data_IF_361136574071
#
_entry.id   IF_361136574071
#
_cell.length_a   1.000
_cell.length_b   1.000
_cell.length_c   1.000
_cell.angle_alpha   90.00
_cell.angle_beta   90.00
_cell.angle_gamma   90.00
#
_symmetry.space_group_name_H-M   'P 1'
#
loop_
_entity.id
_entity.type
_entity.pdbx_description
1 polymer ?
#
# COMPACT_ATOMS: atom_id res chain seq x y z
N UNK A 1 -22.15 -51.77 -51.99
CA UNK A 1 -21.71 -51.94 -51.16
C UNK A 1 -20.45 -50.62 -51.04
N UNK A 2 -21.02 -49.82 -49.81
CA UNK A 2 -20.32 -48.92 -49.60
C UNK A 2 -21.41 -47.36 -48.52
N UNK A 3 -21.69 -47.70 -47.59
CA UNK A 3 -22.55 -47.08 -46.82
C UNK A 3 -21.65 -46.20 -45.95
N UNK A 4 -21.73 -44.78 -45.98
CA UNK A 4 -21.12 -43.97 -45.33
C UNK A 4 -22.01 -43.22 -43.84
N UNK A 5 -21.96 -44.07 -43.02
CA UNK A 5 -23.07 -43.60 -41.85
C UNK A 5 -22.32 -42.47 -41.44
N UNK A 6 -23.33 -41.57 -40.80
CA UNK A 6 -23.25 -40.04 -40.49
C UNK A 6 -23.42 -40.68 -39.57
N UNK A 7 -22.42 -40.65 -38.13
CA UNK A 7 -22.88 -40.97 -36.57
C UNK A 7 -23.08 -39.64 -36.27
N UNK A 8 -24.28 -38.90 -35.45
CA UNK A 8 -24.62 -38.05 -35.02
C UNK A 8 -24.07 -38.20 -33.41
N UNK A 9 -23.44 -37.33 -33.32
CA UNK A 9 -23.12 -37.14 -31.78
C UNK A 9 -24.01 -36.46 -31.19
N UNK A 10 -24.74 -37.19 -30.23
CA UNK A 10 -25.79 -36.38 -29.87
C UNK A 10 -25.19 -36.07 -28.48
N UNK A 11 -25.32 -34.19 -28.44
CA UNK A 11 -24.19 -33.55 -27.05
C UNK A 11 -25.25 -34.11 -25.78
N UNK A 12 -24.35 -34.74 -24.88
CA UNK A 12 -25.02 -35.20 -23.77
C UNK A 12 -26.56 -34.43 -22.95
N UNK A 13 -27.29 -34.44 -22.41
CA UNK A 13 -27.95 -33.33 -21.67
C UNK A 13 -27.42 -33.34 -20.38
N UNK A 14 -27.26 -31.62 -20.25
CA UNK A 14 -26.35 -30.74 -18.86
C UNK A 14 -27.56 -31.49 -17.78
N UNK A 15 -26.77 -32.06 -16.41
CA UNK A 15 -27.91 -32.77 -15.23
C UNK A 15 -28.45 -31.39 -15.19
N UNK A 16 -30.53 -31.20 -14.64
CA UNK A 16 -31.02 -30.53 -14.07
C UNK A 16 -30.01 -29.58 -12.91
N UNK A 17 -30.25 -28.39 -13.16
CA UNK A 17 -29.39 -27.27 -12.29
C UNK A 17 -30.61 -27.77 -10.61
N UNK A 18 -29.39 -28.05 -9.82
CA UNK A 18 -30.20 -28.46 -8.71
C UNK A 18 -30.72 -27.38 -8.56
N UNK A 19 -31.79 -27.04 -8.34
CA UNK A 19 -32.64 -26.03 -7.21
C UNK A 19 -32.28 -25.87 -5.88
N UNK A 20 -31.10 -24.94 -5.47
CA UNK A 20 -30.83 -24.97 -3.94
C UNK A 20 -32.06 -24.40 -3.58
N UNK A 21 -32.43 -25.53 -2.34
CA UNK A 21 -33.87 -25.46 -1.37
C UNK A 21 -33.52 -23.71 -0.84
N UNK A 22 -34.15 -22.61 -0.76
CA UNK A 22 -34.30 -21.91 0.67
C UNK A 22 -33.82 -22.78 1.62
N UNK A 23 -32.80 -22.03 1.89
CA UNK A 23 -32.33 -22.24 3.46
C UNK A 23 -32.90 -21.50 5.04
N UNK A 24 -32.93 -22.69 5.97
CA UNK A 24 -33.53 -21.64 6.59
C UNK A 24 -33.35 -19.75 6.71
N UNK A 25 -34.19 -19.02 7.32
CA UNK A 25 -33.54 -17.84 8.01
C UNK A 25 -32.54 -17.96 8.61
N UNK A 26 -31.54 -17.16 8.71
CA UNK A 26 -30.86 -17.16 9.24
C UNK A 26 -31.01 -16.55 10.86
N UNK A 27 -30.22 -16.66 11.66
CA UNK A 27 -30.11 -15.88 12.87
C UNK A 27 -29.89 -14.65 12.60
N UNK A 28 -30.95 -13.87 13.46
CA UNK A 28 -30.15 -12.21 13.38
C UNK A 28 -29.07 -12.10 14.19
N UNK A 29 -27.84 -11.85 13.58
CA UNK A 29 -27.01 -11.19 13.83
C UNK A 29 -25.74 -12.42 13.33
N UNK A 30 -26.06 -13.16 12.04
CA UNK A 30 -24.62 -13.84 11.99
C UNK A 30 -24.12 -13.28 11.00
N UNK A 31 -22.66 -13.33 10.89
CA UNK A 31 -21.94 -12.41 10.28
C UNK A 31 -21.67 -11.92 8.90
N UNK A 32 -22.06 -13.35 7.71
CA UNK A 32 -22.39 -13.14 6.48
C UNK A 32 -23.80 -11.94 6.33
N UNK A 33 -24.39 -11.64 6.84
CA UNK A 33 -25.60 -10.56 7.47
C UNK A 33 -24.96 -8.98 7.70
N UNK A 34 -23.43 -9.31 7.82
CA UNK A 34 -23.13 -7.59 8.23
C UNK A 34 -22.37 -7.11 7.36
N UNK A 35 -22.10 -5.92 6.97
CA UNK A 35 -22.06 -4.83 6.23
C UNK A 35 -20.27 -5.55 5.25
N UNK A 36 -19.72 -5.45 4.48
CA UNK A 36 -18.83 -5.55 4.14
C UNK A 36 -17.49 -4.92 4.99
N UNK A 37 -17.98 -3.76 5.22
CA UNK A 37 -16.69 -2.38 5.83
C UNK A 37 -16.50 -3.43 7.03
N UNK A 38 -17.88 -3.89 7.88
CA UNK A 38 -18.11 -4.49 9.22
C UNK A 38 -17.39 -5.72 9.36
N UNK A 39 -17.24 -6.80 8.34
CA UNK A 39 -16.89 -8.28 8.11
C UNK A 39 -15.49 -7.91 7.57
N UNK A 40 -14.92 -6.79 6.95
CA UNK A 40 -13.46 -6.97 6.63
C UNK A 40 -12.96 -5.93 8.05
N UNK A 41 -13.14 -5.61 8.72
CA UNK A 41 -12.84 -4.93 9.97
C UNK A 41 -12.77 -5.89 11.24
N UNK A 42 -13.68 -6.81 11.37
CA UNK A 42 -13.28 -7.66 12.28
C UNK A 42 -12.57 -8.46 11.95
N UNK A 43 -12.44 -9.41 10.38
CA UNK A 43 -11.40 -9.81 9.76
C UNK A 43 -9.64 -9.45 10.08
N UNK A 44 -9.25 -8.04 9.51
CA UNK A 44 -8.77 -7.27 9.58
C UNK A 44 -7.82 -7.15 10.96
N UNK A 45 -9.13 -6.73 11.72
CA UNK A 45 -8.28 -6.58 13.37
C UNK A 45 -8.33 -8.10 14.49
N UNK A 46 -8.87 -8.77 13.94
CA UNK A 46 -8.00 -10.17 14.58
C UNK A 46 -6.83 -11.02 13.74
N UNK A 47 -6.43 -10.24 12.44
CA UNK A 47 -5.23 -11.05 12.34
C UNK A 47 -4.29 -9.74 12.89
N UNK A 48 -4.05 -8.60 13.31
CA UNK A 48 -3.79 -7.48 13.51
C UNK A 48 -3.64 -8.31 15.09
N UNK A 49 -4.75 -8.94 15.91
CA UNK A 49 -4.57 -9.31 17.16
C UNK A 49 -3.03 -10.55 16.98
N UNK A 50 -3.73 -11.24 15.80
CA UNK A 50 -2.53 -12.34 16.10
C UNK A 50 -1.29 -12.29 15.78
N UNK A 51 -0.86 -11.10 14.55
CA UNK A 51 0.39 -10.41 14.18
C UNK A 51 0.80 -9.70 15.57
N UNK A 52 0.11 -9.10 16.89
CA UNK A 52 0.78 -8.37 17.85
C UNK A 52 1.20 -9.90 19.11
N UNK A 53 0.54 -10.58 19.24
CA UNK A 53 0.95 -11.92 19.83
C UNK A 53 2.32 -11.93 19.54
N UNK A 54 2.31 -12.59 17.73
CA UNK A 54 3.37 -12.81 17.34
C UNK A 54 4.64 -11.93 17.84
N UNK A 55 4.37 -11.05 17.12
CA UNK A 55 5.37 -10.13 17.89
C UNK A 55 5.60 -9.59 18.71
N UNK A 56 4.65 -9.36 19.93
CA UNK A 56 5.28 -9.64 21.39
C UNK A 56 6.04 -11.06 21.84
N UNK A 57 5.66 -11.97 21.35
CA UNK A 57 6.72 -13.29 21.76
C UNK A 57 7.91 -13.28 20.73
N UNK A 58 8.07 -12.66 19.91
CA UNK A 58 8.86 -12.57 18.93
C UNK A 58 10.04 -11.26 19.86
N UNK A 59 9.50 -10.93 20.21
CA UNK A 59 10.27 -9.36 21.32
C UNK A 59 11.19 -10.23 22.47
N UNK A 60 10.70 -11.54 22.92
CA UNK A 60 11.12 -12.30 24.26
C UNK A 60 12.32 -13.08 23.58
N UNK A 61 12.52 -13.12 22.26
CA UNK A 61 13.85 -13.95 21.88
C UNK A 61 14.78 -12.81 21.04
N UNK A 62 14.28 -11.68 21.16
CA UNK A 62 15.16 -10.47 20.52
C UNK A 62 16.33 -10.19 20.96
N UNK A 63 17.38 -10.48 20.15
CA UNK A 63 19.08 -10.01 21.23
C UNK A 63 19.21 -8.58 21.03
N UNK A 64 19.10 -7.89 21.87
CA UNK A 64 19.70 -6.41 22.15
C UNK A 64 20.87 -5.94 21.29
N UNK A 65 20.59 -5.01 20.43
CA UNK A 65 21.41 -4.13 19.97
C UNK A 65 21.08 -2.75 19.49
N UNK A 66 21.98 -2.07 20.46
CA UNK A 66 21.59 -0.59 20.87
C UNK A 66 20.92 -0.01 19.36
N UNK A 67 21.87 0.11 18.35
CA UNK A 67 20.82 0.89 16.69
C UNK A 67 19.76 0.45 16.49
N UNK A 68 19.51 -1.01 16.73
CA UNK A 68 18.42 -1.56 16.15
C UNK A 68 17.21 -1.79 16.92
N UNK A 69 17.16 -2.06 17.95
CA UNK A 69 16.61 -2.43 19.16
C UNK A 69 15.81 -1.21 20.41
N UNK A 70 16.47 -0.81 20.71
CA UNK A 70 16.38 0.36 21.47
C UNK A 70 17.69 0.71 22.73
N UNK A 71 17.47 1.95 23.13
CA UNK A 71 18.43 2.22 24.45
C UNK A 71 18.91 1.24 25.77
N UNK A 72 17.75 0.41 25.66
CA UNK A 72 18.24 -1.07 26.80
C UNK A 72 17.50 -2.56 26.56
N UNK A 73 18.14 -3.04 27.40
CA UNK A 73 18.09 -4.57 26.97
C UNK A 73 16.22 -5.01 27.48
N UNK A 74 15.65 -4.37 28.42
CA UNK A 74 14.33 -4.55 28.10
C UNK A 74 13.61 -3.81 28.06
N UNK A 75 13.57 -2.89 27.14
CA UNK A 75 12.56 -2.50 26.53
C UNK A 75 12.24 -2.62 24.96
N UNK A 76 12.47 -3.47 24.81
CA UNK A 76 12.56 -3.82 23.08
C UNK A 76 11.21 -3.55 22.75
N UNK A 77 10.07 -2.78 22.18
CA UNK A 77 9.62 -3.03 21.24
C UNK A 77 10.01 -2.87 20.17
N UNK A 78 9.52 -4.10 19.07
CA UNK A 78 9.84 -4.41 17.72
C UNK A 78 8.96 -3.57 17.32
N UNK A 79 7.97 -3.14 17.83
CA UNK A 79 6.90 -2.10 16.50
C UNK A 79 7.99 -0.52 16.28
N UNK A 80 8.79 -0.29 17.09
CA UNK A 80 9.47 0.82 16.81
C UNK A 80 10.81 1.06 16.83
N UNK A 81 11.34 -0.56 16.35
CA UNK A 81 12.54 -1.16 15.46
C UNK A 81 12.73 -0.71 14.48
N UNK A 82 14.91 -0.70 13.76
CA UNK A 82 14.85 -0.64 12.97
C UNK A 82 13.82 0.72 11.68
N UNK A 83 13.50 0.51 10.80
CA UNK A 83 12.97 1.93 9.74
C UNK A 83 12.78 2.89 10.63
N UNK A 84 11.62 2.76 11.58
CA UNK A 84 10.86 3.27 12.59
C UNK A 84 11.92 4.36 13.41
N UNK A 85 12.74 3.97 13.60
CA UNK A 85 13.90 5.05 14.28
C UNK A 85 14.29 5.97 13.24
N UNK A 86 14.36 6.00 11.88
CA UNK A 86 14.17 7.20 10.73
C UNK A 86 13.03 7.68 10.89
N UNK A 87 11.86 7.16 10.85
CA UNK A 87 10.45 8.10 10.89
C UNK A 87 10.42 8.61 11.89
N UNK A 88 10.83 8.27 13.35
CA UNK A 88 11.11 9.22 14.37
C UNK A 88 12.09 10.31 14.11
N UNK A 89 13.37 9.92 14.02
CA UNK A 89 13.86 11.40 13.74
C UNK A 89 13.64 12.11 12.67
N UNK A 90 12.91 11.80 12.00
CA UNK A 90 12.46 12.45 10.84
C UNK A 90 11.27 13.43 11.15
N UNK A 91 10.33 12.63 12.04
CA UNK A 91 9.04 13.36 12.76
C UNK A 91 9.43 14.54 13.88
N UNK A 92 10.63 14.07 14.33
CA UNK A 92 11.31 14.92 15.21
C UNK A 92 12.21 15.87 15.25
N UNK A 93 12.95 15.82 13.97
CA UNK A 93 14.41 16.67 13.99
C UNK A 93 13.85 17.30 12.83
N UNK A 94 13.55 16.59 11.76
CA UNK A 94 13.09 16.73 10.01
C UNK A 94 14.01 16.30 9.43
N UNK A 95 14.75 16.62 8.17
CA UNK A 95 15.82 16.55 7.37
C UNK A 95 16.99 17.56 7.60
N UNK A 96 18.34 16.51 7.25
CA UNK A 96 19.34 17.67 7.67
C UNK A 96 19.56 18.59 6.57
N UNK A 97 20.01 19.57 6.65
CA UNK A 97 20.39 21.05 5.53
C UNK A 97 21.74 19.63 4.31
N UNK A 98 21.70 19.41 4.89
CA UNK A 98 23.25 18.80 3.87
C UNK A 98 23.34 17.01 4.28
N UNK A 99 24.02 16.39 3.69
CA UNK A 99 24.19 14.61 3.61
C UNK A 99 25.45 15.11 4.95
N UNK A 100 25.30 13.96 6.04
CA UNK A 100 26.51 13.50 6.39
C UNK A 100 27.56 13.19 6.36
N UNK A 101 28.25 13.50 6.55
CA UNK A 101 29.82 12.74 5.93
C UNK A 101 30.83 12.02 7.13
N UNK A 102 31.09 11.19 7.31
CA UNK A 102 31.90 10.23 8.41
C UNK A 102 33.46 10.91 8.27
N UNK A 103 34.13 10.60 9.01
CA UNK A 103 35.78 11.00 8.99
C UNK A 103 36.31 10.51 7.83
N UNK A 104 35.96 9.16 7.48
CA UNK A 104 36.11 8.56 6.61
C UNK A 104 35.62 9.19 5.12
N UNK A 105 35.62 10.15 4.90
CA UNK A 105 35.20 10.97 4.10
C UNK A 105 33.82 10.39 3.15
N UNK A 106 32.75 9.43 3.48
CA UNK A 106 31.65 8.58 3.26
C UNK A 106 30.14 9.39 4.01
N UNK A 107 29.34 9.51 2.60
CA UNK A 107 28.24 9.51 3.27
C UNK A 107 27.81 8.81 4.06
N UNK A 108 27.03 8.67 5.23
CA UNK A 108 26.64 7.68 6.27
C UNK A 108 25.49 7.71 5.72
N UNK A 109 24.44 7.06 6.72
CA UNK A 109 22.84 6.40 6.22
C UNK A 109 22.35 7.46 7.21
N UNK A 110 21.83 7.97 6.47
CA UNK A 110 20.98 9.42 6.52
C UNK A 110 19.15 9.81 6.77
N UNK A 111 19.06 10.18 7.06
CA UNK A 111 17.21 10.32 6.77
C UNK A 111 16.49 10.73 5.28
N UNK A 112 17.92 11.19 4.29
CA UNK A 112 16.85 11.20 3.08
C UNK A 112 16.57 10.08 2.15
N UNK A 113 16.87 9.18 2.75
CA UNK A 113 16.55 7.58 2.35
C UNK A 113 15.09 7.34 2.35
N UNK A 114 14.35 7.76 3.71
CA UNK A 114 13.05 7.80 3.30
C UNK A 114 11.96 8.43 3.90
N UNK A 115 10.93 8.31 3.09
CA UNK A 115 10.07 9.43 2.37
C UNK A 115 9.28 10.36 3.38
N UNK A 116 8.99 11.42 2.93
CA UNK A 116 8.46 12.25 4.26
C UNK A 116 7.07 12.43 4.72
N UNK A 117 6.13 11.52 3.59
CA UNK A 117 4.45 12.16 4.02
C UNK A 117 4.58 11.02 5.29
N UNK A 118 4.82 9.64 5.38
CA UNK A 118 4.38 9.02 7.12
C UNK A 118 5.03 9.79 8.19
N UNK A 119 5.82 10.67 8.40
CA UNK A 119 6.90 10.60 9.61
C UNK A 119 5.91 12.10 9.74
N UNK A 120 5.80 12.96 8.76
CA UNK A 120 4.85 14.43 9.03
C UNK A 120 3.99 14.13 9.01
N UNK A 121 2.69 13.31 8.75
CA UNK A 121 1.85 12.62 9.28
C UNK A 121 1.93 12.54 10.81
N UNK A 122 2.85 11.79 11.22
CA UNK A 122 2.65 11.50 12.22
C UNK A 122 3.03 12.73 13.10
N UNK A 123 4.18 13.17 12.95
CA UNK A 123 4.32 14.81 13.17
C UNK A 123 3.43 15.70 13.53
N UNK A 124 2.20 15.94 12.78
CA UNK A 124 0.62 16.89 12.81
C UNK A 124 0.28 15.77 13.63
N UNK A 125 0.29 14.64 13.63
CA UNK A 125 -0.92 13.87 14.95
C UNK A 125 -0.70 13.82 16.49
N UNK A 126 0.39 13.90 16.04
CA UNK A 126 1.15 14.48 17.44
C UNK A 126 1.36 15.58 17.89
N UNK A 127 0.86 16.66 17.13
CA UNK A 127 1.35 18.19 17.46
C UNK A 127 -0.21 18.14 17.64
N UNK A 128 -1.13 17.75 17.16
CA UNK A 128 -2.43 17.98 17.13
C UNK A 128 -3.19 16.71 18.34
N UNK A 129 -2.50 16.07 18.93
CA UNK A 129 -3.44 14.97 20.06
C UNK A 129 -2.52 14.98 21.43
N UNK A 130 -1.11 15.77 21.39
CA UNK A 130 -0.54 15.72 22.35
C UNK A 130 0.21 14.26 22.59
N UNK A 131 0.14 12.96 21.90
CA UNK A 131 0.70 11.76 21.82
C UNK A 131 2.06 11.56 21.11
N UNK A 132 2.60 10.62 21.71
CA UNK A 132 3.97 10.41 21.64
C UNK A 132 4.06 9.47 20.68
N UNK A 133 5.55 9.77 19.55
CA UNK A 133 5.40 8.60 18.29
C UNK A 133 5.41 7.34 18.49
N UNK A 134 5.87 7.00 19.73
CA UNK A 134 5.53 5.17 20.14
C UNK A 134 3.95 5.27 20.08
N UNK A 135 3.18 6.09 20.46
CA UNK A 135 1.69 5.65 19.95
C UNK A 135 1.35 6.17 18.63
N UNK A 136 1.51 7.28 18.53
CA UNK A 136 0.84 7.54 17.43
C UNK A 136 1.55 6.90 16.12
N UNK A 137 2.75 6.28 16.01
CA UNK A 137 3.04 5.50 14.79
C UNK A 137 2.57 4.70 14.31
N UNK A 138 2.33 3.52 15.29
CA UNK A 138 1.82 2.09 15.17
C UNK A 138 0.43 2.56 14.75
N UNK A 139 -0.63 3.09 15.76
CA UNK A 139 -1.93 3.72 15.11
C UNK A 139 -2.15 3.89 14.15
N UNK A 140 -1.65 5.10 13.42
CA UNK A 140 -1.35 5.47 11.82
C UNK A 140 -1.43 4.35 11.11
N UNK A 141 -0.11 3.37 11.74
CA UNK A 141 -0.22 2.01 10.60
C UNK A 141 -1.55 1.28 10.66
N UNK A 142 -2.08 1.19 11.91
CA UNK A 142 -3.16 -0.01 12.08
C UNK A 142 -4.56 0.60 11.72
N UNK A 143 -4.55 2.05 11.57
CA UNK A 143 -5.74 3.27 10.61
C UNK A 143 -5.92 3.14 9.66
N UNK A 144 -4.40 3.27 8.69
CA UNK A 144 -3.82 3.12 7.38
C UNK A 144 -4.34 1.65 6.99
N UNK A 145 -4.00 0.67 7.71
CA UNK A 145 -4.25 -0.35 7.13
C UNK A 145 -5.39 -1.05 7.39
N UNK A 146 -6.16 -0.62 8.08
CA UNK A 146 -7.42 -0.87 7.95
C UNK A 146 -8.61 -0.47 6.98
N UNK A 147 -7.94 1.45 7.01
CA UNK A 147 -8.80 1.63 5.46
C UNK A 147 -8.12 0.68 4.27
N UNK A 148 -7.11 0.74 4.08
CA UNK A 148 -6.52 -0.28 2.74
C UNK A 148 -6.81 -1.49 2.80
N UNK A 149 -7.34 -2.39 3.67
CA UNK A 149 -8.25 -3.26 3.85
C UNK A 149 -9.65 -3.07 3.16
N UNK A 150 -10.55 -2.02 3.56
CA UNK A 150 -11.76 -1.90 3.07
C UNK A 150 -11.40 -1.47 1.72
N UNK A 151 -10.64 -0.40 1.50
CA UNK A 151 -11.02 0.08 0.37
C UNK A 151 -10.39 -1.21 -0.83
N UNK A 152 -9.29 -2.20 -0.34
CA UNK A 152 -8.86 -3.53 -1.08
C UNK A 152 -10.64 -3.98 -1.39
N UNK A 153 -10.80 -4.60 -0.15
CA UNK A 153 -12.31 -5.28 -0.53
C UNK A 153 -13.22 -5.34 -1.36
N UNK A 154 -13.39 -3.57 -1.70
CA UNK A 154 -14.49 -2.84 -2.18
C UNK A 154 -14.09 -2.52 -3.82
N UNK A 155 -12.57 -2.69 -3.52
CA UNK A 155 -11.79 -3.25 -5.02
C UNK A 155 -12.26 -4.25 -6.05
N UNK A 156 -11.78 -5.27 -5.57
CA UNK A 156 -11.85 -6.38 -5.73
C UNK A 156 -14.09 -6.58 -5.82
N UNK A 157 -14.86 -5.86 -5.15
CA UNK A 157 -15.99 -5.74 -5.58
C UNK A 157 -16.83 -5.07 -6.73
N UNK A 158 -16.12 -4.00 -6.93
CA UNK A 158 -16.67 -3.31 -8.31
C UNK A 158 -15.96 -4.04 -9.50
N UNK A 159 -14.58 -4.31 -9.07
CA UNK A 159 -14.09 -5.50 -10.23
C UNK A 159 -14.03 -6.80 -10.95
N UNK A 160 -14.82 -7.80 -9.78
CA UNK A 160 -15.21 -9.05 -10.12
C UNK A 160 -16.52 -8.78 -11.02
N UNK A 161 -16.21 -10.10 -11.88
CA UNK A 161 -17.13 -10.32 -12.89
C UNK A 161 -17.94 -11.62 -12.22
N UNK A 162 -18.41 -11.87 -11.12
CA UNK A 162 -19.05 -12.45 -10.43
C UNK A 162 -20.36 -11.96 -10.00
N UNK A 163 -21.55 -12.81 -9.88
CA UNK A 163 -22.67 -11.67 -8.83
C UNK A 163 -22.16 -11.37 -7.97
N UNK A 164 -23.05 -10.02 -6.89
CA UNK A 164 -22.72 -9.58 -5.80
C UNK A 164 -22.81 -10.46 -4.96
N UNK A 165 -23.53 -11.31 -4.58
CA UNK A 165 -23.09 -12.56 -3.02
C UNK A 165 -22.14 -13.34 -3.56
N UNK A 166 -21.79 -13.65 -4.59
CA UNK A 166 -20.31 -14.17 -4.65
C UNK A 166 -18.89 -13.55 -4.65
N UNK A 167 -19.41 -11.96 -4.73
CA UNK A 167 -17.77 -11.03 -4.92
C UNK A 167 -17.62 -10.90 -3.52
N UNK A 168 -18.18 -11.21 -2.40
CA UNK A 168 -17.81 -10.99 -0.74
C UNK A 168 -17.07 -12.25 -0.43
N UNK A 169 -16.86 -13.45 -0.99
CA UNK A 169 -16.39 -14.05 -0.50
C UNK A 169 -14.86 -13.92 -0.59
N UNK A 170 -14.67 -14.09 -2.28
CA UNK A 170 -13.18 -13.09 -3.23
C UNK A 170 -12.52 -11.73 -2.19
N UNK A 171 -13.58 -11.25 -1.89
CA UNK A 171 -12.84 -9.58 -1.44
C UNK A 171 -12.40 -9.90 -0.05
N UNK A 172 -13.38 -11.05 0.28
CA UNK A 172 -12.52 -11.28 2.34
C UNK A 172 -11.68 -12.07 1.95
N UNK A 173 -11.39 -12.69 1.28
CA UNK A 173 -9.93 -14.21 0.60
C UNK A 173 -8.92 -13.07 0.32
N UNK A 174 -8.59 -12.10 -0.41
CA UNK A 174 -8.32 -10.90 -0.87
C UNK A 174 -7.26 -10.24 0.45
N UNK A 175 -8.57 -9.77 1.12
CA UNK A 175 -8.26 -9.12 2.59
C UNK A 175 -7.22 -10.10 3.59
N UNK A 176 -7.51 -10.93 3.60
CA UNK A 176 -7.46 -12.01 4.60
C UNK A 176 -5.79 -12.55 4.03
N UNK A 177 -5.15 -12.84 2.92
CA UNK A 177 -3.93 -13.12 2.05
C UNK A 177 -2.95 -12.01 2.34
N UNK A 178 -3.63 -10.60 1.80
CA UNK A 178 -2.61 -9.70 1.98
C UNK A 178 -2.29 -9.23 3.78
N UNK A 179 -3.12 -9.18 4.55
CA UNK A 179 -3.08 -9.51 6.16
C UNK A 179 -2.65 -10.61 7.18
N UNK A 180 -2.36 -11.52 6.14
CA UNK A 180 -2.36 -12.84 6.70
C UNK A 180 -0.88 -13.55 6.51
N UNK A 181 -0.16 -12.67 5.39
CA UNK A 181 1.00 -12.67 5.11
C UNK A 181 2.38 -12.95 5.76
N UNK A 182 3.54 -13.80 5.61
CA UNK A 182 4.82 -13.83 6.05
C UNK A 182 5.16 -12.24 7.07
N UNK A 183 5.34 -11.53 6.08
CA UNK A 183 5.44 -10.09 6.58
C UNK A 183 4.62 -9.34 7.12
N UNK A 184 3.28 -10.02 6.91
CA UNK A 184 2.31 -9.06 7.58
C UNK A 184 2.52 -8.36 9.28
N UNK A 185 3.11 -8.50 10.26
CA UNK A 185 3.61 -7.88 11.52
C UNK A 185 4.09 -6.45 11.05
N UNK A 186 4.82 -5.74 9.73
CA UNK A 186 4.83 -4.63 9.27
C UNK A 186 3.85 -3.70 9.56
N UNK A 187 2.15 -4.34 9.18
CA UNK A 187 1.18 -3.81 8.83
C UNK A 187 0.74 -2.75 10.21
N UNK A 188 1.27 -3.00 11.40
CA UNK A 188 1.27 -2.41 12.87
C UNK A 188 2.61 -2.23 13.37
N UNK A 189 3.67 -2.33 12.80
CA UNK A 189 4.33 -1.57 13.13
C UNK A 189 4.65 -0.01 12.58
N UNK A 190 5.83 1.10 13.22
CA UNK A 190 5.81 2.61 12.90
C UNK A 190 6.38 2.37 11.59
N UNK A 191 5.74 1.96 10.46
CA UNK A 191 6.76 1.85 9.18
C UNK A 191 5.30 2.49 8.00
N UNK A 192 5.87 2.74 6.85
CA UNK A 192 4.82 3.07 5.31
C UNK A 192 3.67 2.29 4.83
N UNK A 193 3.97 1.06 4.96
CA UNK A 193 3.77 -0.07 4.28
C UNK A 193 1.81 0.13 4.15
N UNK A 194 1.66 0.08 5.75
CA UNK A 194 -0.17 0.56 5.83
C UNK A 194 -0.46 1.39 4.87
N UNK A 195 -0.07 2.58 4.93
CA UNK A 195 0.04 4.13 4.47
C UNK A 195 0.40 3.77 3.17
N UNK A 196 1.19 3.20 2.33
CA UNK A 196 1.37 3.05 1.02
C UNK A 196 0.56 2.54 0.89
N UNK A 197 -0.09 1.52 0.91
CA UNK A 197 -1.04 0.16 0.58
C UNK A 197 -2.58 1.22 0.27
N UNK A 198 -3.19 1.51 1.72
CA UNK A 198 -3.87 2.54 1.62
C UNK A 198 -4.10 3.51 0.21
N UNK A 199 -3.17 4.74 -0.20
CA UNK A 199 -2.98 5.36 -0.45
C UNK A 199 -2.73 4.76 -2.10
N UNK A 200 -2.14 3.23 -2.69
CA UNK A 200 -2.01 2.37 -3.46
C UNK A 200 -3.64 2.05 -4.21
N UNK A 201 -4.68 1.30 -3.09
CA UNK A 201 -5.63 1.01 -3.18
C UNK A 201 -6.70 1.93 -3.69
N UNK A 202 -6.52 3.14 -2.65
CA UNK A 202 -7.02 4.32 -3.40
C UNK A 202 -6.52 4.91 -4.68
N UNK A 203 -5.97 4.85 -5.38
CA UNK A 203 -5.56 5.55 -6.47
C UNK A 203 -5.93 4.02 -7.23
N UNK A 204 -6.13 2.89 -7.32
CA UNK A 204 -6.79 1.96 -8.28
C UNK A 204 -8.02 1.67 -8.22
N UNK A 205 -8.84 2.17 -7.34
CA UNK A 205 -10.33 2.77 -6.98
C UNK A 205 -10.70 3.96 -7.58
N UNK A 206 -10.15 4.75 -7.45
CA UNK A 206 -10.69 6.43 -8.36
C UNK A 206 -9.98 6.04 -9.76
N UNK A 207 -8.92 5.22 -10.42
CA UNK A 207 -8.82 4.88 -11.24
C UNK A 207 -9.99 3.74 -12.27
N UNK A 208 -10.45 3.25 -11.54
CA UNK A 208 -11.30 2.33 -12.16
C UNK A 208 -12.84 2.64 -11.96
N UNK A 209 -12.90 3.91 -11.03
CA UNK A 209 -13.96 4.97 -11.45
C UNK A 209 -14.06 6.25 -12.31
N UNK A 210 -12.82 6.21 -12.58
CA UNK A 210 -12.68 7.08 -13.29
C UNK A 210 -12.42 8.42 -13.35
N UNK A 211 -11.74 8.52 -11.71
CA UNK A 211 -11.70 10.16 -11.21
C UNK A 211 -9.79 10.18 -11.50
N UNK A 212 -10.10 10.63 -12.80
CA UNK A 212 -8.33 10.68 -13.51
C UNK A 212 -7.86 11.92 -12.39
N UNK A 213 -8.56 13.12 -11.89
CA UNK A 213 -7.54 13.97 -10.71
C UNK A 213 -7.51 13.48 -9.62
N UNK A 214 -8.41 12.33 -8.83
CA UNK A 214 -8.48 12.01 -7.84
C UNK A 214 -7.33 10.90 -7.74
N UNK A 215 -7.15 10.38 -8.47
CA UNK A 215 -5.86 9.48 -9.07
C UNK A 215 -4.53 9.84 -9.10
N UNK A 216 -4.55 10.77 -10.38
CA UNK A 216 -3.13 11.85 -9.72
C UNK A 216 -2.83 12.28 -8.45
N UNK A 217 -3.76 12.95 -7.69
CA UNK A 217 -3.69 12.95 -6.26
C UNK A 217 -2.82 12.45 -5.48
N UNK A 218 -3.92 11.13 -5.71
CA UNK A 218 -3.08 9.94 -4.64
C UNK A 218 -1.83 9.59 -5.19
N UNK A 219 -1.76 9.72 -6.93
CA UNK A 219 0.04 9.16 -7.05
C UNK A 219 0.52 9.65 -6.17
N UNK A 220 0.30 11.21 -6.49
CA UNK A 220 1.55 12.42 -5.89
C UNK A 220 1.83 12.02 -4.07
N UNK A 221 0.91 11.90 -3.70
CA UNK A 221 1.07 11.23 -1.66
C UNK A 221 1.72 10.03 -2.16
N UNK A 222 1.29 8.77 -3.10
CA UNK A 222 2.41 7.70 -2.77
C UNK A 222 3.29 7.30 -3.09
N UNK A 223 3.84 8.69 -4.12
CA UNK A 223 5.04 9.03 -4.64
C UNK A 223 5.60 9.56 -3.17
N UNK A 224 5.40 10.28 -1.98
CA UNK A 224 5.66 10.80 -1.11
C UNK A 224 6.08 9.71 0.29
N UNK A 225 5.97 8.39 -0.12
CA UNK A 225 6.04 7.44 0.88
C UNK A 225 7.18 6.50 0.88
N UNK A 226 7.31 6.19 -0.61
CA UNK A 226 8.25 5.39 -1.88
C UNK A 226 8.40 5.21 -2.91
N UNK A 227 9.22 4.71 -3.50
CA UNK A 227 10.12 4.93 -4.94
C UNK A 227 8.72 3.85 -6.08
N UNK A 228 7.62 4.33 -5.97
CA UNK A 228 6.79 3.19 -6.80
C UNK A 228 6.10 3.82 -7.97
N UNK A 229 6.62 4.76 -8.15
CA UNK A 229 6.26 5.77 -9.40
C UNK A 229 6.35 5.23 -10.96
N UNK A 230 7.26 4.33 -11.40
CA UNK A 230 7.22 3.42 -12.79
C UNK A 230 6.10 2.77 -12.78
N UNK A 231 5.43 1.26 -11.52
CA UNK A 231 4.42 0.79 -12.01
C UNK A 231 3.22 1.96 -12.07
N UNK A 232 3.22 3.10 -11.42
CA UNK A 232 1.86 3.82 -11.16
C UNK A 232 1.74 4.16 -12.37
N UNK A 233 2.86 4.61 -13.14
CA UNK A 233 2.87 5.37 -14.41
C UNK A 233 2.56 4.57 -15.64
N UNK A 234 3.11 3.36 -15.61
CA UNK A 234 2.47 2.12 -16.41
C UNK A 234 1.18 1.54 -16.59
N UNK A 235 0.60 1.80 -15.33
CA UNK A 235 -0.81 1.64 -14.86
C UNK A 235 -1.94 2.56 -15.50
N UNK A 236 -1.26 3.82 -15.37
CA UNK A 236 -1.99 4.68 -15.76
C UNK A 236 -2.16 4.77 -17.22
N UNK A 237 -0.61 4.42 -18.05
CA UNK A 237 -0.92 4.28 -19.07
C UNK A 237 -1.71 3.26 -19.79
N UNK A 238 -1.46 1.82 -19.49
CA UNK A 238 -2.72 1.09 -19.75
C UNK A 238 -3.80 1.39 -20.05
N UNK A 239 -4.39 2.18 -18.29
CA UNK A 239 -6.10 2.70 -18.03
C UNK A 239 -5.94 4.24 -19.43
N UNK A 240 -5.40 4.92 -19.51
CA UNK A 240 -5.60 5.57 -20.79
C UNK A 240 -5.49 4.42 -22.17
N UNK A 241 -4.80 3.69 -22.54
CA UNK A 241 -4.94 3.10 -23.53
C UNK A 241 -6.63 2.30 -24.04
N UNK A 242 -6.58 1.95 -22.57
CA UNK A 242 -8.40 1.10 -22.47
C UNK A 242 -9.21 2.01 -23.30
N UNK A 243 -9.01 3.32 -21.63
CA UNK A 243 -10.06 4.33 -22.58
C UNK A 243 -9.95 4.40 -23.95
N UNK A 244 -8.93 4.76 -24.22
CA UNK A 244 -9.09 5.31 -25.90
C UNK A 244 -9.37 3.91 -26.96
N UNK A 245 -9.59 2.64 -26.63
CA UNK A 245 -10.33 2.27 -27.05
C UNK A 245 -11.58 2.12 -27.18
N UNK A 246 -12.13 2.52 -25.95
CA UNK A 246 -13.60 2.65 -26.20
C UNK A 246 -14.26 4.01 -26.19
N UNK A 247 -13.41 5.00 -27.44
CA UNK A 247 -13.77 5.98 -27.35
C UNK A 247 -14.99 6.10 -28.57
N UNK A 248 -15.11 4.85 -29.51
CA UNK A 248 -16.00 5.62 -30.63
C UNK A 248 -17.59 5.06 -29.87
N UNK A 249 -17.59 3.99 -29.02
CA UNK A 249 -18.88 4.24 -28.34
C UNK A 249 -18.99 4.67 -26.96
N UNK A 250 -18.03 5.52 -26.45
CA UNK A 250 -18.23 6.75 -25.17
C UNK A 250 -16.77 7.93 -25.53
N UNK A 251 -17.69 8.77 -26.27
CA UNK A 251 -16.75 9.98 -26.72
C UNK A 251 -15.89 10.09 -25.39
N UNK A 252 -14.91 10.85 -25.42
CA UNK A 252 -14.03 11.28 -24.42
C UNK A 252 -14.28 12.75 -24.18
N UNK A 253 -14.85 13.45 -23.51
CA UNK A 253 -15.53 14.56 -22.85
C UNK A 253 -14.13 15.31 -22.97
N UNK A 254 -13.60 16.70 -22.80
CA UNK A 254 -12.85 17.53 -22.48
C UNK A 254 -12.55 17.59 -21.11
N UNK A 255 -13.31 17.62 -20.41
CA UNK A 255 -13.15 16.91 -18.55
C UNK A 255 -12.13 16.04 -18.93
N UNK A 256 -12.40 14.82 -18.88
CA UNK A 256 -11.68 13.74 -18.86
C UNK A 256 -10.20 13.94 -19.86
N UNK A 257 -10.40 14.33 -20.76
CA UNK A 257 -8.85 14.60 -21.44
C UNK A 257 -8.53 15.51 -20.36
N UNK A 258 -8.59 16.42 -19.82
CA UNK A 258 -8.10 17.26 -18.60
C UNK A 258 -7.66 16.32 -17.91
N UNK A 259 -8.24 15.58 -17.24
CA UNK A 259 -8.21 14.57 -15.89
C UNK A 259 -7.35 13.55 -16.63
N UNK A 260 -7.25 12.89 -17.46
CA UNK A 260 -6.02 12.21 -18.11
C UNK A 260 -4.89 12.59 -18.04
N UNK A 261 -4.65 13.97 -18.94
CA UNK A 261 -3.69 14.56 -18.84
C UNK A 261 -2.84 14.94 -17.14
N UNK A 262 -3.93 15.30 -16.14
CA UNK A 262 -3.31 15.56 -14.91
C UNK A 262 -3.13 14.33 -14.10
N UNK A 263 -3.61 13.01 -15.04
CA UNK A 263 -3.01 12.04 -13.99
C UNK A 263 -1.80 11.26 -14.70
N UNK A 264 -1.67 11.35 -15.92
CA UNK A 264 -0.34 11.09 -16.32
C UNK A 264 0.88 11.94 -15.64
N UNK A 265 0.64 13.41 -15.93
CA UNK A 265 1.56 14.12 -15.30
C UNK A 265 2.02 13.81 -13.74
N UNK A 266 0.94 13.59 -13.17
CA UNK A 266 0.97 13.48 -11.89
C UNK A 266 1.93 12.07 -11.34
N UNK A 267 1.46 11.42 -11.93
CA UNK A 267 2.63 10.10 -11.90
C UNK A 267 3.83 9.86 -12.11
N UNK A 268 4.03 11.18 -13.33
CA UNK A 268 5.62 11.02 -13.96
C UNK A 268 6.16 12.00 -12.91
N UNK A 269 5.60 13.18 -11.81
CA UNK A 269 5.89 13.81 -11.19
C UNK A 269 6.75 13.17 -9.98
N UNK A 270 5.27 12.16 -9.63
CA UNK A 270 5.37 11.32 -8.55
C UNK A 270 6.91 10.17 -8.44
N UNK A 271 7.76 10.02 -9.40
CA UNK A 271 8.96 9.20 -9.86
C UNK A 271 10.20 10.53 -9.28
N UNK A 272 10.02 11.86 -9.53
CA UNK A 272 11.06 12.21 -9.47
C UNK A 272 10.88 13.47 -8.04
N UNK A 273 9.84 13.40 -7.28
CA UNK A 273 9.54 14.64 -6.49
C UNK A 273 10.48 14.41 -5.35
N UNK A 274 10.69 13.20 -5.16
CA UNK A 274 11.80 12.72 -3.49
C UNK A 274 12.92 13.47 -3.93
N UNK A 275 13.44 12.75 -5.06
CA UNK A 275 14.91 13.11 -5.47
C UNK A 275 15.59 14.68 -5.92
N UNK A 276 14.26 15.15 -6.18
CA UNK A 276 14.20 16.85 -6.60
C UNK A 276 14.25 17.13 -4.92
N UNK A 277 13.22 16.79 -4.37
CA UNK A 277 13.35 17.72 -2.85
C UNK A 277 15.02 17.34 -2.08
N UNK A 278 14.83 15.91 -2.45
CA UNK A 278 16.24 16.13 -1.64
C UNK A 278 17.32 16.87 -2.62
N UNK A 279 17.53 17.26 -3.75
CA UNK A 279 18.66 17.71 -4.06
C UNK A 279 18.30 19.17 -3.33
N UNK A 280 17.12 19.63 -3.19
CA UNK A 280 16.51 21.06 -2.99
C UNK A 280 16.90 21.34 -1.94
N UNK A 281 16.81 20.37 -0.77
CA UNK A 281 17.34 20.39 0.24
C UNK A 281 18.75 20.21 1.31
N UNK A 282 19.55 19.49 -0.26
CA UNK A 282 20.91 19.31 0.57
C UNK A 282 22.07 20.33 -0.16
N UNK A 283 21.51 20.70 -1.33
CA UNK A 283 22.37 21.51 -1.93
C UNK A 283 22.96 20.77 -3.46
N UNK A 284 22.67 19.21 -3.52
CA UNK A 284 23.65 18.21 -3.97
C UNK A 284 22.95 17.51 -4.68
N UNK A 285 23.23 17.73 -6.26
CA UNK A 285 22.38 16.98 -7.50
C UNK A 285 22.03 15.40 -7.45
N UNK A 286 22.56 14.84 -6.41
CA UNK A 286 23.09 13.68 -6.31
C UNK A 286 22.79 12.70 -4.78
N UNK A 287 22.41 13.62 -4.08
CA UNK A 287 21.71 13.57 -2.51
C UNK A 287 21.00 12.06 -2.76
N UNK A 288 19.75 12.28 -3.05
CA UNK A 288 19.06 10.70 -3.05
C UNK A 288 19.99 9.22 -3.84
N UNK A 289 20.33 9.42 -4.41
CA UNK A 289 21.24 8.37 -5.83
C UNK A 289 22.56 7.93 -4.06
N UNK A 290 23.25 9.27 -3.51
CA UNK A 290 24.62 8.94 -2.92
C UNK A 290 24.28 8.89 -1.47
N UNK A 291 23.09 8.83 -0.97
CA UNK A 291 22.25 8.53 0.21
C UNK A 291 21.76 6.96 0.46
N UNK A 292 21.38 6.18 -1.14
CA UNK A 292 21.00 5.15 -1.12
C UNK A 292 22.63 4.08 -1.06
N UNK A 293 23.66 4.49 -1.74
CA UNK A 293 25.15 4.09 -1.90
C UNK A 293 25.42 3.31 -0.28
N UNK A 294 25.17 4.58 0.47
CA UNK A 294 25.42 4.62 2.17
C UNK A 294 24.48 3.15 2.85
N UNK A 295 23.36 3.01 2.08
CA UNK A 295 22.90 1.88 2.79
C UNK A 295 23.14 0.12 1.87
N UNK A 296 23.94 0.19 0.92
CA UNK A 296 24.32 -0.88 0.59
C UNK A 296 25.80 -1.23 0.76
N UNK A 297 26.35 -0.24 1.53
CA UNK A 297 27.83 -0.45 1.79
C UNK A 297 28.98 -0.17 0.90
N UNK A 298 28.30 0.13 -0.32
CA UNK A 298 29.70 0.54 -1.71
C UNK A 298 29.55 1.78 -1.66
N UNK A 299 30.89 1.97 -2.26
CA UNK A 299 31.11 3.09 -2.32
C UNK A 299 30.68 3.99 -3.31
N UNK A 300 30.27 5.50 -3.15
CA UNK A 300 29.61 6.18 -3.92
C UNK A 300 29.84 5.77 -5.55
N UNK A 301 28.69 5.90 -6.53
CA UNK A 301 28.85 5.88 -7.61
C UNK A 301 29.44 6.94 -8.69
N UNK A 302 30.82 6.72 -8.50
CA UNK A 302 31.24 7.85 -9.15
C UNK A 302 30.97 7.70 -11.20
N UNK A 303 30.62 8.52 -11.30
CA UNK A 303 29.32 9.00 -12.58
C UNK A 303 30.43 9.88 -13.21
N UNK A 304 31.71 9.52 -13.37
CA UNK A 304 32.96 9.73 -14.98
C UNK A 304 32.67 8.35 -15.56
#
# INVERSE_FOLDING_TARGET
MSETGRVAHTVGERPPSRTRLPGPPGLPGHPREWPLWAQVTALYLAIRVVSGVLLALAAQDQVWFPAVTGPAEGDIDLALSWDAKWYERIATEGYPDGLPVGDDGRVRQNPWAFYPLFPYAIRFVSWATTLEFATVAPLLALVAGLGAAILMARLVVETSPYDVGSRVGPALAVVAVWAAQPAAPVLQMAYTESFSMLLLVAFLLLLVRGSWVGCGLTALLLGLTRPIALPLSVVVLVAVWLRWRERETRPVGVGERLGIGVAVVATGISGIMWTTLAWAGTGQRDAYPTTMTAWRGEAAIDPD
#
